data_IF_389293492524
#
_entry.id   IF_389293492524
#
_cell.length_a   1.000
_cell.length_b   1.000
_cell.length_c   1.000
_cell.angle_alpha   90.00
_cell.angle_beta   90.00
_cell.angle_gamma   90.00
#
_symmetry.space_group_name_H-M   'P 1'
#
loop_
_entity.id
_entity.type
_entity.pdbx_description
1 polymer ?
#
# COMPACT_ATOMS: atom_id res chain seq x y z
N UNK A 1 7.46 -3.28 -9.27
CA UNK A 1 6.53 -3.17 -8.18
C UNK A 1 6.84 -4.51 -7.14
N UNK A 2 6.15 -5.32 -7.58
CA UNK A 2 6.49 -7.03 -7.12
C UNK A 2 7.58 -7.11 -6.82
N UNK A 3 8.54 -7.29 -7.60
CA UNK A 3 10.25 -7.78 -7.35
C UNK A 3 10.55 -6.47 -5.95
N UNK A 4 10.59 -5.53 -6.10
CA UNK A 4 11.31 -4.75 -4.94
C UNK A 4 10.64 -5.15 -3.41
N UNK A 5 8.78 -5.92 -3.18
CA UNK A 5 8.86 -6.40 -2.07
C UNK A 5 9.38 -7.60 -1.97
N UNK A 6 9.55 -8.49 -3.16
CA UNK A 6 9.89 -9.69 -2.64
C UNK A 6 11.24 -9.79 -2.51
N UNK A 7 11.98 -8.65 -3.25
CA UNK A 7 13.64 -8.59 -2.30
C UNK A 7 14.04 -8.06 -1.22
N UNK A 8 12.49 -7.12 -0.23
CA UNK A 8 13.02 -6.93 0.83
C UNK A 8 12.29 -7.85 1.82
N UNK A 9 11.93 -8.44 1.44
CA UNK A 9 11.19 -10.19 2.42
C UNK A 9 12.84 -10.80 2.00
N UNK A 10 13.48 -10.58 1.27
CA UNK A 10 14.04 -11.94 1.24
C UNK A 10 15.48 -11.37 2.04
N UNK A 11 15.62 -10.03 1.85
CA UNK A 11 16.95 -9.28 2.42
C UNK A 11 16.32 -9.58 4.00
N UNK A 12 15.18 -8.77 4.49
CA UNK A 12 14.65 -9.41 5.98
C UNK A 12 14.97 -10.67 6.62
N UNK A 13 14.66 -12.05 5.63
CA UNK A 13 14.50 -13.09 5.70
C UNK A 13 13.46 -13.80 6.78
N UNK A 14 12.13 -12.54 6.70
CA UNK A 14 10.78 -12.50 7.35
C UNK A 14 9.88 -13.46 6.63
N UNK A 15 9.61 -14.70 7.15
CA UNK A 15 8.55 -15.63 7.07
C UNK A 15 7.55 -15.26 7.30
N UNK A 16 7.60 -14.58 8.18
CA UNK A 16 5.73 -13.69 8.89
C UNK A 16 5.43 -12.77 7.49
N UNK A 17 6.05 -11.83 7.18
CA UNK A 17 6.16 -11.07 5.66
C UNK A 17 5.51 -11.81 4.87
N UNK A 18 6.45 -13.07 4.19
CA UNK A 18 5.70 -14.02 3.13
C UNK A 18 4.55 -14.35 3.14
N UNK A 19 4.09 -15.27 4.47
CA UNK A 19 2.63 -15.52 4.93
C UNK A 19 1.92 -14.12 4.81
N UNK A 20 2.16 -13.30 5.20
CA UNK A 20 0.74 -12.26 5.30
C UNK A 20 0.76 -11.91 3.65
N UNK A 21 2.19 -11.94 2.65
CA UNK A 21 1.85 -11.30 1.57
C UNK A 21 1.21 -12.11 0.73
N UNK A 22 1.16 -13.69 1.07
CA UNK A 22 0.54 -14.48 -0.12
C UNK A 22 -0.75 -14.83 0.17
N UNK A 23 -1.53 -14.66 1.75
CA UNK A 23 -2.33 -15.16 2.00
C UNK A 23 -3.66 -13.60 2.58
N UNK A 24 -3.11 -12.22 2.94
CA UNK A 24 -3.77 -11.58 3.02
C UNK A 24 -2.51 -9.97 2.54
N UNK A 25 -2.59 -10.07 1.76
CA UNK A 25 -2.27 -8.33 0.87
C UNK A 25 -2.75 -6.72 1.29
N UNK A 26 -3.92 -6.99 2.02
CA UNK A 26 -4.31 -5.83 2.76
C UNK A 26 -3.43 -5.86 4.28
N UNK A 27 -3.39 -6.80 5.00
CA UNK A 27 -2.75 -6.62 6.34
C UNK A 27 -1.08 -6.51 5.97
N UNK A 28 -0.76 -7.45 5.24
CA UNK A 28 0.40 -6.78 4.74
C UNK A 28 1.02 -5.55 4.07
N UNK A 29 0.14 -5.03 3.76
CA UNK A 29 0.68 -3.42 2.81
C UNK A 29 0.38 -2.84 4.10
N UNK A 30 -0.79 -2.79 4.82
CA UNK A 30 -1.04 -1.97 6.31
C UNK A 30 0.55 -1.99 7.01
N UNK A 31 0.62 -3.19 7.19
CA UNK A 31 2.18 -3.43 8.48
C UNK A 31 3.40 -2.96 7.32
N UNK A 32 3.38 -3.02 6.13
CA UNK A 32 4.45 -1.94 5.14
C UNK A 32 4.69 -0.53 5.80
N UNK A 33 3.50 -0.16 5.00
CA UNK A 33 3.19 1.10 5.31
C UNK A 33 3.15 1.67 6.92
N UNK A 34 2.68 0.74 7.69
CA UNK A 34 3.07 1.62 9.13
C UNK A 34 4.64 1.60 9.67
N UNK A 35 5.33 0.57 8.82
CA UNK A 35 7.12 0.51 8.76
C UNK A 35 7.71 1.52 7.97
N UNK A 36 7.02 2.20 7.43
CA UNK A 36 7.40 3.09 6.23
C UNK A 36 7.33 4.69 7.37
N UNK A 37 6.17 4.38 7.86
CA UNK A 37 5.41 5.33 8.77
C UNK A 37 6.09 5.98 9.98
N UNK A 38 6.63 4.77 10.56
CA UNK A 38 7.13 4.69 11.79
C UNK A 38 8.66 4.84 11.83
N UNK A 39 9.61 4.81 10.53
CA UNK A 39 11.11 5.28 10.11
C UNK A 39 11.33 6.23 11.14
N UNK A 40 12.61 6.06 11.95
CA UNK A 40 13.08 7.08 12.43
C UNK A 40 13.72 8.32 11.66
N UNK A 41 13.52 9.26 11.62
CA UNK A 41 14.30 10.67 11.02
C UNK A 41 14.22 11.95 12.22
N UNK A 42 15.81 11.57 12.35
CA UNK A 42 16.51 11.88 13.32
C UNK A 42 15.07 11.85 14.86
N UNK A 43 15.15 12.83 15.74
CA UNK A 43 14.08 12.34 17.01
C UNK A 43 12.67 12.17 16.64
N UNK A 44 11.91 12.03 15.76
CA UNK A 44 10.44 11.87 14.91
C UNK A 44 10.28 10.92 14.08
N UNK A 45 9.37 10.25 14.05
CA UNK A 45 9.02 9.31 12.59
C UNK A 45 8.62 10.19 11.91
N UNK A 46 9.00 9.21 10.42
CA UNK A 46 8.48 10.08 8.99
C UNK A 46 7.00 10.58 8.68
N UNK A 47 6.17 9.59 9.90
CA UNK A 47 4.44 10.46 9.85
C UNK A 47 4.36 11.31 11.01
N UNK A 48 5.19 12.02 11.87
CA UNK A 48 5.49 13.03 12.13
C UNK A 48 5.45 14.28 11.23
N UNK A 49 6.75 14.08 10.65
CA UNK A 49 7.24 15.04 9.77
C UNK A 49 6.28 15.41 8.52
N UNK A 50 5.61 14.28 7.96
CA UNK A 50 4.45 14.33 6.78
C UNK A 50 3.01 15.08 7.94
N UNK A 51 2.59 14.61 8.82
CA UNK A 51 1.64 15.76 9.31
C UNK A 51 1.87 17.27 9.70
N UNK A 52 3.48 17.15 10.76
CA UNK A 52 3.53 18.65 10.67
C UNK A 52 3.79 19.28 8.83
N UNK A 53 4.53 18.99 7.86
CA UNK A 53 4.59 19.31 7.19
C UNK A 53 2.93 19.96 6.23
N UNK A 54 2.07 18.90 6.73
CA UNK A 54 0.59 19.02 6.23
C UNK A 54 0.13 20.38 6.87
N UNK A 55 0.77 20.11 8.26
CA UNK A 55 -0.29 21.62 9.02
C UNK A 55 0.37 22.71 8.89
N UNK A 56 1.68 23.02 8.70
CA UNK A 56 2.39 24.12 8.32
C UNK A 56 1.65 24.50 6.56
N UNK A 57 1.34 23.70 5.69
CA UNK A 57 0.67 23.53 4.18
C UNK A 57 -0.36 24.45 4.70
N UNK A 58 -1.59 24.12 5.57
CA UNK A 58 -3.02 24.26 5.95
C UNK A 58 -2.63 25.66 6.53
N UNK A 59 -1.68 26.15 7.78
CA UNK A 59 -1.22 27.47 8.10
C UNK A 59 -1.20 28.22 7.28
N UNK A 60 -0.27 28.17 6.44
CA UNK A 60 0.25 28.90 5.28
C UNK A 60 -1.24 29.33 3.95
N UNK A 61 -2.30 28.37 3.60
CA UNK A 61 -3.37 28.47 3.19
C UNK A 61 -3.90 28.93 4.26
N UNK A 62 -4.83 29.16 5.02
CA UNK A 62 -4.99 29.68 6.19
C UNK A 62 -4.90 31.46 6.37
N UNK A 63 -3.30 31.77 6.70
CA UNK A 63 -2.94 32.99 6.65
C UNK A 63 -3.32 33.40 5.06
N UNK A 64 -3.11 33.08 3.87
CA UNK A 64 -3.34 33.68 3.13
C UNK A 64 -4.96 34.05 2.64
N UNK A 65 -5.67 33.48 3.85
CA UNK A 65 -7.16 33.21 3.61
C UNK A 65 -7.44 34.79 4.28
N UNK A 66 -6.75 34.82 5.16
CA UNK A 66 -6.92 36.01 6.30
C UNK A 66 -6.19 36.95 5.37
N UNK A 67 -5.21 37.27 5.04
CA UNK A 67 -4.74 38.64 4.35
C UNK A 67 -5.30 39.33 3.22
N UNK A 68 -6.04 37.96 2.44
CA UNK A 68 -7.33 38.30 1.64
C UNK A 68 -8.24 39.05 2.01
N UNK A 69 -8.89 38.24 2.86
CA UNK A 69 -9.61 39.23 3.76
C UNK A 69 -10.02 40.58 4.22
N UNK A 70 -8.62 41.00 5.24
CA UNK A 70 -7.88 41.86 5.38
C UNK A 70 -7.94 42.90 4.64
N UNK A 71 -7.26 42.93 3.54
CA UNK A 71 -7.43 43.49 2.08
C UNK A 71 -8.36 43.59 1.80
N UNK A 72 -9.43 43.22 1.57
CA UNK A 72 -11.00 43.40 1.50
C UNK A 72 -11.65 44.31 2.30
N UNK A 73 -11.04 44.67 3.12
CA UNK A 73 -11.70 45.13 4.67
C UNK A 73 -11.31 46.86 4.29
N UNK A 74 -10.04 46.89 3.09
CA UNK A 74 -9.75 48.73 3.37
C UNK A 74 -10.60 49.12 2.09
N UNK A 75 -12.05 48.05 1.75
CA UNK A 75 -13.18 48.75 0.46
C UNK A 75 -14.26 49.01 0.93
N UNK A 76 -14.75 48.56 2.13
CA UNK A 76 -16.12 48.26 2.57
C UNK A 76 -16.22 49.79 2.68
N UNK A 77 -17.59 50.00 2.65
CA UNK A 77 -18.34 51.48 3.57
C UNK A 77 -18.65 51.33 4.68
N UNK A 78 -18.61 51.91 5.60
CA UNK A 78 -19.08 52.15 7.18
C UNK A 78 -20.34 51.60 7.60
N UNK A 79 -21.22 51.39 6.55
CA UNK A 79 -22.84 50.78 6.79
C UNK A 79 -23.01 49.67 6.42
N UNK A 80 -22.31 48.76 6.29
CA UNK A 80 -22.24 47.13 5.73
C UNK A 80 -21.40 46.41 7.14
N UNK A 81 -22.57 45.78 7.41
CA UNK A 81 -21.83 44.59 8.87
C UNK A 81 -20.48 44.13 8.87
N UNK A 82 -19.60 44.94 8.52
CA UNK A 82 -17.68 44.55 8.08
C UNK A 82 -17.61 43.61 8.64
N UNK A 83 -17.76 42.65 9.91
CA UNK A 83 -17.47 41.44 10.68
C UNK A 83 -18.00 40.52 9.82
N UNK A 84 -19.78 40.21 9.35
CA UNK A 84 -20.17 39.26 8.68
C UNK A 84 -19.77 38.93 7.04
N UNK A 85 -19.65 40.16 6.80
CA UNK A 85 -18.57 39.92 5.63
C UNK A 85 -17.08 39.09 5.15
N UNK A 86 -16.60 40.12 6.19
CA UNK A 86 -15.27 39.15 6.77
C UNK A 86 -15.78 37.29 6.97
N UNK A 87 -16.44 37.07 7.80
CA UNK A 87 -16.84 36.03 7.92
C UNK A 87 -16.82 34.97 6.63
N UNK A 88 -18.08 35.53 5.53
CA UNK A 88 -18.60 34.91 4.77
C UNK A 88 -17.03 35.07 3.75
N UNK A 89 -16.54 35.84 3.61
CA UNK A 89 -15.13 35.90 2.74
C UNK A 89 -14.58 34.84 3.05
N UNK A 90 -13.98 34.85 4.04
CA UNK A 90 -13.23 33.67 4.78
C UNK A 90 -14.07 31.87 4.65
N UNK A 91 -15.06 31.74 5.19
CA UNK A 91 -15.26 30.74 4.84
C UNK A 91 -15.28 30.48 3.26
N UNK A 92 -16.04 31.08 2.66
CA UNK A 92 -15.78 31.27 0.88
C UNK A 92 -14.17 31.04 0.60
N UNK A 93 -12.85 31.38 0.49
CA UNK A 93 -12.07 31.46 0.44
C UNK A 93 -10.95 30.30 1.38
N UNK A 94 -11.35 29.99 2.49
CA UNK A 94 -11.02 28.35 3.09
C UNK A 94 -11.71 27.64 2.15
N UNK A 95 -13.15 27.46 1.96
CA UNK A 95 -13.37 25.73 1.10
C UNK A 95 -12.83 26.20 -0.30
N UNK A 96 -12.25 27.18 -1.00
CA UNK A 96 -11.59 27.08 -2.50
C UNK A 96 -10.20 26.59 -2.08
N UNK A 97 -9.48 27.23 -1.46
CA UNK A 97 -8.23 26.91 -0.93
C UNK A 97 -7.72 25.67 -0.14
N UNK A 98 -8.40 25.12 0.51
CA UNK A 98 -8.55 24.21 1.52
C UNK A 98 -9.56 23.39 1.66
N UNK A 99 -10.26 22.48 0.42
CA UNK A 99 -11.57 21.91 0.12
C UNK A 99 -11.82 20.72 1.05
N UNK A 100 -10.75 19.97 1.93
CA UNK A 100 -10.65 19.12 2.69
C UNK A 100 -11.06 19.52 4.45
N UNK A 101 -10.68 20.87 4.62
CA UNK A 101 -11.06 21.55 5.74
C UNK A 101 -12.57 21.83 6.36
N UNK A 102 -13.38 21.12 7.16
CA UNK A 102 -14.62 21.05 7.74
C UNK A 102 -14.68 22.11 8.98
N UNK A 103 -15.25 23.22 8.16
CA UNK A 103 -15.84 24.68 9.08
C UNK A 103 -17.40 23.92 9.39
N UNK A 104 -17.81 23.89 10.85
CA UNK A 104 -18.92 23.31 11.17
C UNK A 104 -20.13 24.30 10.67
N UNK A 105 -21.44 24.48 10.09
CA UNK A 105 -21.63 25.68 9.41
C UNK A 105 -22.67 26.36 10.43
N UNK A 106 -23.32 25.07 11.56
CA UNK A 106 -23.71 26.06 12.89
C UNK A 106 -22.26 26.86 13.91
N UNK A 107 -20.87 26.44 13.87
CA UNK A 107 -20.10 27.02 14.41
C UNK A 107 -19.98 28.49 13.65
N UNK A 108 -19.98 28.54 12.28
CA UNK A 108 -19.89 30.09 11.46
C UNK A 108 -21.33 30.38 11.70
N UNK A 109 -22.12 30.28 11.85
CA UNK A 109 -23.63 30.82 12.18
C UNK A 109 -23.44 31.72 13.45
N UNK A 110 -22.95 30.95 14.44
CA UNK A 110 -22.78 31.21 15.63
C UNK A 110 -21.71 32.41 16.04
N UNK A 111 -20.80 32.72 15.09
CA UNK A 111 -19.56 33.48 14.74
C UNK A 111 -20.57 34.79 14.23
N UNK A 112 -21.42 34.57 13.62
CA UNK A 112 -22.40 35.85 13.20
C UNK A 112 -23.12 36.38 14.15
N UNK A 113 -23.16 35.57 14.99
CA UNK A 113 -24.09 36.21 16.21
C UNK A 113 -23.19 37.42 17.35
N UNK A 114 -21.77 37.48 16.89
CA UNK A 114 -20.91 38.32 17.56
C UNK A 114 -20.99 39.61 16.93
N UNK A 115 -21.36 40.91 17.93
CA UNK A 115 -20.66 42.44 17.38
C UNK A 115 -19.48 42.36 17.44
N UNK A 116 -18.82 42.68 16.71
CA UNK A 116 -17.46 43.02 16.56
C UNK A 116 -17.14 44.37 16.07
N UNK A 117 -16.93 45.15 16.96
CA UNK A 117 -16.92 46.46 17.32
C UNK A 117 -15.06 47.22 16.17
N UNK A 118 -14.54 46.27 16.89
CA UNK A 118 -12.85 46.47 16.13
C UNK A 118 -12.47 45.34 15.30
N UNK A 119 -12.74 45.15 14.19
CA UNK A 119 -12.52 44.22 12.76
C UNK A 119 -11.25 43.99 12.26
N UNK A 120 -10.52 45.37 12.89
CA UNK A 120 -8.86 45.18 12.47
C UNK A 120 -8.58 44.70 13.58
N UNK A 121 -8.60 44.62 14.58
CA UNK A 121 -7.99 43.90 15.81
C UNK A 121 -8.29 42.43 15.85
N UNK A 122 -9.53 42.20 15.56
CA UNK A 122 -10.02 41.04 15.77
C UNK A 122 -9.33 40.30 14.55
N UNK A 123 -9.27 41.05 13.46
CA UNK A 123 -8.30 40.16 12.14
C UNK A 123 -7.18 39.67 12.57
N UNK A 124 -6.73 40.79 12.77
CA UNK A 124 -4.77 41.05 13.76
C UNK A 124 -4.80 39.51 14.69
N UNK A 125 -5.67 39.85 15.25
CA UNK A 125 -5.40 38.57 16.65
C UNK A 125 -5.97 37.34 15.79
N UNK A 126 -6.36 36.86 15.36
CA UNK A 126 -6.23 36.21 14.55
C UNK A 126 -5.35 35.58 13.35
N UNK A 127 -4.56 36.76 12.93
CA UNK A 127 -3.63 36.35 11.91
C UNK A 127 -2.30 35.90 12.85
N UNK A 128 -2.53 36.77 14.07
CA UNK A 128 -1.19 35.98 14.95
C UNK A 128 -1.42 34.58 15.61
N UNK A 129 -2.70 34.53 15.96
CA UNK A 129 -2.93 33.10 16.64
C UNK A 129 -2.57 31.97 15.02
N UNK A 130 -3.04 31.64 14.30
CA UNK A 130 -3.12 31.49 13.04
C UNK A 130 -1.05 30.66 12.95
N UNK A 131 -0.54 32.21 12.98
CA UNK A 131 1.07 32.33 12.81
C UNK A 131 1.62 31.73 13.55
N UNK A 132 0.93 32.39 14.52
CA UNK A 132 2.58 31.41 16.14
C UNK A 132 1.90 30.71 16.62
N UNK A 133 0.66 29.44 17.32
CA UNK A 133 0.22 29.16 17.71
C UNK A 133 -0.78 27.54 17.12
N UNK A 134 -1.15 27.68 16.08
CA UNK A 134 -1.81 27.06 15.12
C UNK A 134 -1.09 25.41 15.24
N UNK A 135 0.21 25.87 14.75
CA UNK A 135 0.99 24.70 13.98
C UNK A 135 1.44 24.01 15.87
N UNK A 136 1.85 24.62 16.43
CA UNK A 136 1.66 23.78 18.07
C UNK A 136 0.61 23.32 18.64
N UNK A 137 -0.38 23.81 18.59
CA UNK A 137 -1.85 23.62 19.35
C UNK A 137 -2.05 22.11 18.53
N UNK A 138 -2.13 22.09 17.16
CA UNK A 138 -2.56 21.15 16.42
C UNK A 138 -1.82 19.80 16.59
N UNK A 139 -0.27 19.71 16.61
CA UNK A 139 0.54 18.58 16.86
C UNK A 139 0.52 18.68 18.16
N UNK A 140 0.35 19.42 19.20
CA UNK A 140 -0.28 18.91 20.40
C UNK A 140 -1.37 18.07 21.05
N UNK A 141 -2.44 17.99 19.81
CA UNK A 141 -3.53 17.26 19.93
C UNK A 141 -3.76 15.99 19.38
N UNK A 142 -2.64 15.95 18.62
CA UNK A 142 -2.58 14.77 17.94
C UNK A 142 -1.60 13.60 18.17
N UNK A 143 -2.01 12.93 18.98
CA UNK A 143 -1.29 11.96 19.65
C UNK A 143 -0.53 11.02 18.04
N UNK A 144 0.61 11.11 17.72
CA UNK A 144 1.63 10.20 17.10
C UNK A 144 2.56 9.38 17.28
N UNK A 145 2.89 8.43 16.59
CA UNK A 145 3.59 6.89 17.20
C UNK A 145 5.40 7.74 17.41
N UNK A 146 5.81 7.22 18.00
CA UNK A 146 7.73 7.38 18.49
C UNK A 146 7.89 7.04 16.97
N UNK A 147 9.14 7.32 17.05
CA UNK A 147 10.12 6.22 15.86
C UNK A 147 10.31 4.62 16.22
N UNK A 148 9.67 3.84 15.30
CA UNK A 148 9.57 2.32 15.38
C UNK A 148 8.40 1.57 16.15
N UNK A 149 7.69 2.79 16.62
CA UNK A 149 6.43 1.93 17.18
C UNK A 149 5.59 1.67 16.09
N UNK A 150 5.69 0.60 15.13
CA UNK A 150 4.99 -0.22 14.32
C UNK A 150 3.55 -0.17 14.27
N UNK A 151 3.31 -1.12 15.06
CA UNK A 151 1.74 -1.76 15.91
C UNK A 151 1.21 -0.45 15.97
N UNK A 152 1.70 0.94 17.00
CA UNK A 152 0.52 2.10 17.13
C UNK A 152 1.03 2.61 16.02
N UNK A 153 1.60 2.83 14.92
CA UNK A 153 1.48 3.43 13.71
C UNK A 153 -0.03 2.77 12.32
N UNK A 154 0.42 1.19 12.71
CA UNK A 154 -0.99 0.90 12.38
C UNK A 154 -2.09 1.03 12.90
N UNK A 155 -2.21 1.38 13.86
CA UNK A 155 -3.70 1.64 14.44
C UNK A 155 -3.59 3.25 14.20
N UNK A 156 -2.78 4.42 14.27
CA UNK A 156 -3.33 5.08 13.69
C UNK A 156 -3.73 5.43 12.37
N UNK A 157 -3.52 4.37 11.24
CA UNK A 157 -3.31 4.71 10.32
C UNK A 157 -4.71 3.83 9.86
N UNK A 158 -5.04 3.23 10.73
CA UNK A 158 -6.80 2.47 10.72
C UNK A 158 -7.89 3.06 10.86
N UNK A 159 -7.43 3.71 12.05
CA UNK A 159 -8.56 5.19 12.53
C UNK A 159 -8.61 6.88 11.29
N UNK A 160 -7.59 6.86 10.38
CA UNK A 160 -7.56 7.43 9.32
C UNK A 160 -8.69 7.58 8.22
N UNK A 161 -9.58 8.07 8.30
CA UNK A 161 -10.90 7.94 7.00
C UNK A 161 -10.73 7.32 6.21
N UNK A 162 -10.24 7.95 5.18
CA UNK A 162 -9.45 7.27 3.92
C UNK A 162 -8.57 5.78 3.75
N UNK A 163 -8.23 5.19 5.17
CA UNK A 163 -7.57 4.77 5.17
C UNK A 163 -6.24 4.28 3.97
N UNK A 164 -5.62 4.62 4.38
CA UNK A 164 -4.39 5.28 3.18
C UNK A 164 -3.66 3.69 2.58
N UNK A 165 -3.80 3.18 3.46
CA UNK A 165 -3.03 1.67 2.89
C UNK A 165 -3.93 1.22 1.93
N UNK A 166 -5.25 1.41 1.84
CA UNK A 166 -5.87 0.62 0.81
C UNK A 166 -6.43 1.61 -0.47
N UNK A 167 -5.90 2.68 -0.36
CA UNK A 167 -5.72 3.64 -1.38
C UNK A 167 -4.34 3.29 -2.22
N UNK A 168 -3.25 3.70 -1.22
CA UNK A 168 -2.04 3.29 -1.60
C UNK A 168 -2.23 1.55 -2.25
N UNK A 169 -2.60 1.30 -2.05
CA UNK A 169 -2.68 -0.75 -2.48
C UNK A 169 -3.62 -0.78 -3.76
N UNK A 170 -4.67 0.05 -3.89
CA UNK A 170 -5.19 0.49 -5.49
C UNK A 170 -4.33 0.89 -6.41
N UNK A 171 -3.47 2.03 -6.08
CA UNK A 171 -2.48 2.07 -6.89
C UNK A 171 -1.25 1.19 -7.32
N UNK A 172 -0.85 0.70 -6.57
CA UNK A 172 0.47 -0.15 -6.93
C UNK A 172 -0.19 -1.70 -6.97
N UNK A 173 -1.63 -2.25 -7.02
CA UNK A 173 -1.51 -3.35 -7.44
C UNK A 173 -2.05 -2.88 -8.85
N UNK A 174 -1.64 -3.88 -10.03
CA UNK A 174 -2.10 -3.82 -11.09
C UNK A 174 -3.63 -4.78 -11.25
N UNK A 175 -3.56 -5.56 -12.20
CA UNK A 175 -4.39 -6.75 -12.08
C UNK A 175 -4.35 -7.71 -10.62
N UNK A 176 -5.81 -7.97 -10.33
CA UNK A 176 -5.65 -8.84 -8.90
C UNK A 176 -6.10 -10.07 -9.47
N UNK A 177 -6.22 -10.81 -10.72
CA UNK A 177 -6.35 -11.26 -10.94
C UNK A 177 -5.44 -12.96 -10.59
N UNK A 178 -5.80 -13.63 -10.09
CA UNK A 178 -4.37 -15.22 -9.60
C UNK A 178 -4.14 -15.73 -10.52
N UNK A 179 -2.95 -16.70 -10.72
CA UNK A 179 -3.05 -17.75 -11.62
C UNK A 179 -3.55 -18.42 -10.84
N UNK A 180 -4.71 -20.01 -11.22
CA UNK A 180 -5.74 -20.81 -10.79
C UNK A 180 -4.87 -21.80 -10.14
N UNK A 181 -3.39 -22.14 -10.36
CA UNK A 181 -3.00 -23.15 -9.99
C UNK A 181 -1.74 -23.14 -8.80
N UNK A 182 -1.29 -21.57 -8.72
CA UNK A 182 -0.13 -21.64 -8.07
C UNK A 182 -0.29 -20.03 -7.44
N UNK A 183 -1.52 -19.46 -7.73
CA UNK A 183 -2.16 -17.76 -6.94
C UNK A 183 -0.92 -17.13 -7.37
N UNK A 184 -0.09 -16.60 -8.13
CA UNK A 184 0.71 -15.59 -8.66
C UNK A 184 -0.22 -14.53 -8.94
N UNK A 185 -0.11 -13.75 -8.41
CA UNK A 185 -1.18 -12.49 -9.28
C UNK A 185 -0.40 -12.20 -10.77
N UNK A 186 -1.15 -11.48 -11.58
CA UNK A 186 -1.40 -11.59 -12.92
C UNK A 186 -0.15 -10.63 -12.96
N UNK A 187 0.75 -10.34 -13.98
CA UNK A 187 2.11 -9.70 -14.11
C UNK A 187 1.51 -8.08 -15.08
N UNK A 188 0.47 -7.92 -15.35
CA UNK A 188 -0.32 -6.92 -15.96
C UNK A 188 -0.54 -5.72 -15.02
N UNK A 189 -0.26 -4.58 -15.29
CA UNK A 189 -0.39 -3.51 -14.56
C UNK A 189 -1.51 -2.63 -14.45
N UNK A 190 -2.50 -3.01 -15.52
CA UNK A 190 -3.69 -2.69 -15.50
C UNK A 190 -4.85 -3.26 -14.92
N UNK A 191 -5.93 -2.88 -14.52
CA UNK A 191 -6.85 -3.21 -14.07
C UNK A 191 -8.22 -4.53 -15.14
N UNK A 192 -7.92 -3.83 -16.36
CA UNK A 192 -9.26 -4.25 -17.08
C UNK A 192 -7.94 -4.77 -18.43
N UNK A 193 -8.22 -5.92 -18.28
CA UNK A 193 -7.71 -6.64 -19.48
C UNK A 193 -7.85 -8.16 -19.71
N UNK A 194 -8.21 -8.95 -20.98
CA UNK A 194 -8.60 -10.30 -21.22
C UNK A 194 -8.25 -11.07 -21.08
N UNK A 195 -6.68 -11.58 -21.02
CA UNK A 195 -6.18 -12.43 -21.02
C UNK A 195 -4.77 -12.08 -19.77
N UNK A 196 -4.57 -13.02 -19.08
CA UNK A 196 -4.03 -13.09 -17.40
C UNK A 196 -2.72 -13.87 -18.13
N UNK A 197 -1.87 -14.11 -17.28
CA UNK A 197 -0.43 -14.31 -17.40
C UNK A 197 0.55 -13.78 -15.94
N UNK A 198 1.48 -14.96 -15.89
CA UNK A 198 2.54 -14.27 -15.12
C UNK A 198 3.59 -14.97 -15.43
N UNK A 199 5.01 -14.74 -15.48
CA UNK A 199 6.34 -15.28 -15.97
C UNK A 199 6.51 -16.03 -14.99
N UNK A 200 6.51 -15.56 -13.60
CA UNK A 200 7.37 -16.16 -12.19
C UNK A 200 6.17 -16.81 -11.28
N UNK A 201 6.11 -17.98 -11.85
CA UNK A 201 5.26 -18.71 -10.92
C UNK A 201 5.47 -19.48 -9.86
N UNK A 202 4.76 -19.73 -8.93
CA UNK A 202 5.40 -20.10 -7.56
C UNK A 202 5.45 -21.23 -7.70
N UNK A 203 6.37 -22.19 -6.91
CA UNK A 203 6.17 -23.74 -6.22
C UNK A 203 5.07 -23.73 -5.66
N UNK A 204 4.39 -24.79 -6.28
CA UNK A 204 3.56 -25.25 -5.14
C UNK A 204 3.57 -25.37 -4.02
N UNK A 205 4.09 -25.71 -3.11
CA UNK A 205 4.23 -26.02 -1.74
C UNK A 205 4.21 -24.30 -1.14
N UNK A 206 4.47 -23.64 -1.86
CA UNK A 206 4.14 -21.91 -1.50
C UNK A 206 2.94 -21.70 -1.08
N UNK A 207 2.00 -21.84 -1.92
CA UNK A 207 0.68 -22.01 -1.26
C UNK A 207 0.10 -23.37 -0.19
N UNK A 208 0.49 -23.74 -0.15
CA UNK A 208 0.48 -25.23 0.83
C UNK A 208 -0.10 -26.15 -0.29
N UNK A 209 0.58 -26.89 -1.48
CA UNK A 209 0.18 -27.95 -1.55
C UNK A 209 1.19 -28.96 -1.42
N UNK A 210 0.71 -30.13 -1.11
CA UNK A 210 1.42 -31.61 -0.39
C UNK A 210 1.21 -32.62 -1.62
N UNK A 211 2.27 -33.85 -1.59
CA UNK A 211 2.24 -34.42 -2.30
C UNK A 211 1.33 -35.75 -1.56
N UNK A 212 0.01 -36.27 -2.59
CA UNK A 212 -0.74 -36.84 -1.35
C UNK A 212 0.08 -38.20 -0.58
N UNK A 213 1.22 -38.67 -1.17
CA UNK A 213 1.66 -39.83 -0.61
C UNK A 213 2.30 -39.75 0.55
N UNK A 214 2.97 -38.90 0.79
CA UNK A 214 4.42 -38.34 1.76
C UNK A 214 3.76 -37.37 2.18
N UNK A 215 2.72 -36.19 2.19
CA UNK A 215 2.16 -35.31 2.64
C UNK A 215 3.52 -33.91 2.82
N UNK A 216 4.47 -34.15 1.89
CA UNK A 216 5.70 -33.38 1.85
C UNK A 216 5.43 -32.60 0.69
N UNK A 217 5.72 -30.78 1.41
CA UNK A 217 5.79 -29.58 -0.12
C UNK A 217 6.02 -29.69 -1.21
N UNK A 218 5.41 -29.38 -1.80
CA UNK A 218 5.35 -29.68 -4.05
C UNK A 218 6.62 -28.92 -4.33
N UNK A 219 7.33 -28.82 -5.23
CA UNK A 219 8.46 -27.85 -5.89
C UNK A 219 8.48 -27.80 -6.70
N UNK A 220 7.34 -28.08 -8.06
CA UNK A 220 6.85 -28.01 -9.34
C UNK A 220 6.38 -26.64 -9.30
N UNK A 221 6.02 -26.34 -10.21
CA UNK A 221 5.36 -24.84 -10.81
C UNK A 221 4.38 -24.92 -11.83
N UNK A 222 3.34 -24.40 -12.09
CA UNK A 222 2.16 -24.86 -12.77
C UNK A 222 2.33 -25.00 -14.46
N UNK A 223 3.31 -24.08 -14.62
CA UNK A 223 4.04 -24.19 -15.82
C UNK A 223 4.88 -26.06 -16.52
N UNK A 224 5.21 -26.39 -15.53
CA UNK A 224 5.81 -27.73 -15.55
C UNK A 224 4.82 -29.05 -15.38
N UNK A 225 3.26 -28.79 -14.89
CA UNK A 225 2.50 -29.45 -14.49
C UNK A 225 1.64 -29.46 -15.58
N UNK A 226 0.89 -27.68 -16.16
CA UNK A 226 -0.07 -27.63 -16.30
C UNK A 226 -0.74 -28.88 -17.58
N UNK A 227 0.18 -29.74 -18.50
CA UNK A 227 -0.62 -30.27 -19.49
C UNK A 227 -0.42 -32.10 -18.90
N UNK A 228 -0.39 -31.88 -17.29
CA UNK A 228 -0.13 -33.60 -16.88
C UNK A 228 -1.82 -33.78 -15.87
N UNK A 229 -2.91 -34.99 -15.65
CA UNK A 229 -3.31 -35.30 -14.50
C UNK A 229 -3.12 -34.73 -13.17
N UNK A 230 -1.71 -33.96 -12.97
CA UNK A 230 -2.04 -33.71 -11.72
C UNK A 230 -3.28 -32.86 -10.84
N UNK A 231 -3.24 -32.32 -9.85
CA UNK A 231 -4.15 -31.80 -9.54
C UNK A 231 -4.04 -30.72 -8.72
N UNK A 232 -4.77 -29.22 -9.03
CA UNK A 232 -4.68 -28.52 -8.27
C UNK A 232 -5.94 -27.96 -7.75
N UNK A 233 -6.01 -27.29 -6.31
CA UNK A 233 -7.23 -26.99 -5.87
C UNK A 233 -8.17 -25.12 -6.15
N UNK A 234 -9.13 -25.39 -6.55
CA UNK A 234 -9.62 -24.02 -6.83
C UNK A 234 -10.31 -23.13 -6.02
N UNK A 235 -10.41 -23.90 -4.81
CA UNK A 235 -11.16 -22.92 -3.62
C UNK A 235 -11.93 -23.96 -2.96
N UNK A 236 -12.54 -24.86 -4.25
CA UNK A 236 -13.93 -25.82 -3.83
C UNK A 236 -13.56 -27.09 -4.36
N UNK A 237 -13.09 -27.58 -5.22
CA UNK A 237 -12.42 -28.62 -5.63
C UNK A 237 -11.70 -29.28 -6.32
N UNK A 238 -10.77 -30.34 -6.16
CA UNK A 238 -9.56 -30.62 -6.77
C UNK A 238 -9.95 -30.77 -8.36
N UNK A 239 -9.09 -30.16 -9.20
CA UNK A 239 -9.33 -30.36 -10.88
C UNK A 239 -8.04 -30.42 -11.44
N UNK A 240 -7.91 -31.30 -12.56
CA UNK A 240 -6.75 -31.39 -13.33
C UNK A 240 -5.88 -30.18 -13.98
N UNK A 241 -5.20 -30.37 -13.80
CA UNK A 241 -4.11 -29.05 -14.14
C UNK A 241 -4.37 -28.42 -15.42
N UNK A 242 -4.60 -30.13 -16.76
CA UNK A 242 -4.65 -30.14 -18.19
C UNK A 242 -5.68 -29.27 -18.17
N UNK A 243 -7.16 -29.01 -17.35
CA UNK A 243 -8.75 -28.84 -17.57
C UNK A 243 -8.53 -27.30 -16.92
N UNK A 244 -7.40 -26.92 -16.89
CA UNK A 244 -7.71 -25.28 -16.13
C UNK A 244 -8.68 -24.93 -16.90
N UNK A 245 -8.36 -24.72 -18.37
CA UNK A 245 -8.88 -23.81 -19.17
C UNK A 245 -10.42 -23.95 -19.44
N UNK A 246 -11.07 -24.91 -18.87
CA UNK A 246 -12.44 -24.98 -18.60
C UNK A 246 -13.21 -23.75 -17.69
N UNK A 247 -12.31 -23.85 -16.29
CA UNK A 247 -12.23 -22.93 -15.61
C UNK A 247 -12.48 -21.25 -15.69
N UNK A 248 -11.18 -21.52 -16.18
CA UNK A 248 -10.24 -20.21 -16.12
C UNK A 248 -9.87 -20.28 -17.75
N UNK A 249 -10.83 -19.88 -19.20
CA UNK A 249 -10.35 -20.07 -20.57
C UNK A 249 -9.17 -18.49 -20.51
N UNK A 250 -9.34 -17.67 -19.88
CA UNK A 250 -9.01 -16.63 -19.71
C UNK A 250 -7.07 -16.30 -19.25
N UNK A 251 -6.65 -17.27 -18.32
CA UNK A 251 -5.38 -17.58 -18.13
C UNK A 251 -4.57 -18.45 -18.55
N UNK A 252 -3.76 -17.93 -19.30
CA UNK A 252 -2.87 -18.11 -20.24
C UNK A 252 -1.44 -18.94 -19.52
N UNK A 253 -1.44 -19.96 -19.27
CA UNK A 253 0.07 -20.81 -18.87
C UNK A 253 0.24 -21.41 -19.58
N UNK A 254 1.74 -21.35 -20.24
CA UNK A 254 2.40 -22.09 -20.85
C UNK A 254 3.02 -23.07 -20.54
N UNK A 255 3.05 -24.45 -21.14
CA UNK A 255 3.60 -25.50 -20.73
C UNK A 255 5.31 -25.31 -21.39
N UNK A 256 5.83 -25.74 -20.00
CA UNK A 256 7.42 -25.52 -19.91
C UNK A 256 7.97 -27.02 -19.71
N UNK A 257 8.50 -27.91 -21.09
CA UNK A 257 9.21 -29.33 -20.04
C UNK A 257 9.96 -29.00 -19.61
N UNK A 258 10.03 -29.47 -18.24
CA UNK A 258 11.27 -29.28 -17.02
C UNK A 258 11.24 -28.28 -16.05
N UNK A 259 10.60 -28.16 -16.58
CA UNK A 259 10.30 -26.29 -16.06
C UNK A 259 10.90 -26.07 -14.32
N UNK A 260 11.60 -24.92 -14.37
CA UNK A 260 11.42 -24.78 -12.75
C UNK A 260 11.73 -23.48 -11.97
N UNK A 261 11.18 -23.01 -10.83
CA UNK A 261 10.95 -21.95 -10.68
C UNK A 261 12.14 -20.88 -10.36
N UNK A 262 12.25 -19.74 -10.58
CA UNK A 262 13.56 -18.46 -10.36
C UNK A 262 13.93 -18.97 -9.60
N UNK A 263 15.63 -18.84 -9.14
CA UNK A 263 16.34 -19.04 -8.17
C UNK A 263 15.84 -18.62 -6.89
N UNK A 264 15.36 -16.81 -7.26
CA UNK A 264 14.78 -16.22 -5.83
C UNK A 264 13.61 -17.32 -5.59
N UNK A 265 12.27 -17.79 -5.98
CA UNK A 265 11.47 -19.09 -5.20
C UNK A 265 11.97 -20.49 -4.86
N UNK A 266 13.75 -20.77 -5.71
CA UNK A 266 14.08 -21.93 -5.13
C UNK A 266 15.12 -22.03 -4.08
N UNK A 267 15.74 -20.30 -3.57
CA UNK A 267 16.00 -20.21 -2.10
C UNK A 267 15.24 -20.19 -1.50
N UNK A 268 13.83 -19.19 -1.33
CA UNK A 268 12.43 -18.75 -1.05
C UNK A 268 12.40 -20.46 -0.04
N UNK A 269 12.14 -21.04 -0.95
CA UNK A 269 11.61 -22.64 -0.27
C UNK A 269 12.10 -23.65 0.65
N UNK A 270 13.85 -23.46 -0.05
CA UNK A 270 14.97 -23.87 0.82
C UNK A 270 15.08 -23.02 2.39
N UNK A 271 15.21 -22.03 2.11
CA UNK A 271 15.64 -21.20 3.07
C UNK A 271 14.17 -21.47 4.52
N UNK A 272 13.06 -21.15 4.17
CA UNK A 272 11.82 -21.38 4.49
C UNK A 272 10.94 -22.40 4.83
N UNK A 273 11.81 -23.78 4.65
CA UNK A 273 11.04 -25.15 4.19
C UNK A 273 10.48 -25.22 5.71
N UNK A 274 11.48 -25.52 6.76
CA UNK A 274 10.41 -25.48 7.59
C UNK A 274 9.34 -24.99 8.31
N UNK A 275 9.22 -23.47 7.86
CA UNK A 275 8.18 -22.85 8.38
C UNK A 275 6.82 -22.82 7.23
N UNK A 276 7.06 -23.48 6.07
CA UNK A 276 5.91 -23.38 5.01
C UNK A 276 5.75 -25.22 5.72
N UNK A 277 6.36 -25.84 5.72
CA UNK A 277 5.84 -27.09 6.50
C UNK A 277 4.83 -27.44 7.87
N UNK A 278 5.30 -26.09 8.46
CA UNK A 278 4.50 -26.03 9.96
C UNK A 278 3.42 -25.10 9.25
N UNK A 279 4.03 -24.08 8.93
CA UNK A 279 2.43 -22.98 8.71
C UNK A 279 1.33 -24.39 8.25
N UNK A 280 1.38 -25.13 7.16
CA UNK A 280 0.35 -25.66 6.03
C UNK A 280 -0.01 -27.18 7.22
N UNK A 281 1.01 -27.60 8.06
CA UNK A 281 0.90 -29.21 8.69
C UNK A 281 1.31 -29.84 8.16
N UNK A 282 2.32 -29.74 7.26
CA UNK A 282 2.96 -31.33 6.08
C UNK A 282 4.46 -30.98 6.73
N UNK A 283 4.74 -32.04 5.84
CA UNK A 283 6.27 -32.36 6.24
C UNK A 283 7.07 -31.41 4.89
N UNK A 284 8.56 -31.40 5.31
CA UNK A 284 9.03 -30.30 4.51
C UNK A 284 9.40 -31.23 3.23
N UNK A 285 9.22 -30.26 2.18
CA UNK A 285 9.55 -30.42 0.86
C UNK A 285 10.98 -31.25 0.86
N UNK A 286 11.13 -32.36 -0.54
CA UNK A 286 12.43 -33.06 -0.80
C UNK A 286 12.52 -31.94 -2.18
N UNK A 287 13.68 -30.88 -1.71
CA UNK A 287 14.00 -29.89 -2.38
C UNK A 287 15.22 -30.90 -3.58
N UNK A 288 14.94 -30.53 -4.55
CA UNK A 288 16.37 -30.36 -5.76
C UNK A 288 17.45 -30.01 -5.04
N UNK A 289 18.98 -31.32 -5.33
CA UNK A 289 20.57 -30.83 -4.59
C UNK A 289 20.64 -29.27 -4.96
N UNK A 290 20.32 -29.08 -6.77
CA UNK A 290 20.58 -27.74 -6.88
C UNK A 290 20.08 -26.03 -5.86
N UNK A 291 18.98 -26.79 -5.36
CA UNK A 291 18.35 -25.42 -5.00
C UNK A 291 19.29 -25.11 -3.16
N UNK A 292 19.68 -26.32 -2.26
CA UNK A 292 20.35 -26.16 -1.01
C UNK A 292 21.35 -25.21 -1.65
N UNK A 293 22.24 -24.64 -2.82
CA UNK A 293 23.70 -24.28 -3.36
C UNK A 293 22.86 -22.88 -3.31
N UNK A 294 21.88 -22.58 -4.04
CA UNK A 294 21.46 -21.00 -4.33
C UNK A 294 21.30 -20.00 -2.84
N UNK A 295 22.65 -19.26 -3.26
CA UNK A 295 22.82 -17.98 -1.95
C UNK A 295 22.03 -17.25 -2.60
N UNK A 296 21.64 -16.66 -0.82
CA UNK A 296 20.61 -15.18 -0.87
C UNK A 296 21.20 -14.23 -1.80
N UNK A 297 21.92 -13.62 -2.29
CA UNK A 297 22.92 -12.81 -3.06
C UNK A 297 22.21 -13.08 -4.59
N UNK A 298 22.14 -14.54 -5.13
CA UNK A 298 22.16 -15.24 -6.23
C UNK A 298 20.42 -15.30 -6.77
N UNK A 299 19.68 -15.35 -5.61
CA UNK A 299 18.55 -15.32 -5.56
C UNK A 299 17.89 -13.95 -5.91
N UNK A 300 18.25 -12.68 -5.32
CA UNK A 300 17.95 -11.49 -5.51
C UNK A 300 18.48 -10.97 -6.71
N UNK A 301 19.78 -11.69 -7.02
CA UNK A 301 20.54 -11.21 -8.71
C UNK A 301 19.22 -11.61 -9.46
N UNK A 302 18.83 -12.70 -9.39
CA UNK A 302 18.28 -13.40 -10.54
C UNK A 302 16.84 -12.61 -10.61
N UNK A 303 16.15 -12.82 -9.29
CA UNK A 303 14.66 -11.60 -8.95
C UNK A 303 14.84 -9.93 -9.75
N UNK A 304 16.23 -9.84 -9.72
CA UNK A 304 16.10 -8.14 -10.23
C UNK A 304 15.72 -8.34 -12.02
N UNK A 305 16.95 -9.62 -12.01
CA UNK A 305 17.24 -9.79 -13.63
C UNK A 305 15.57 -10.15 -14.30
N UNK A 306 14.88 -10.99 -13.84
CA UNK A 306 13.70 -10.96 -14.14
C UNK A 306 12.43 -9.62 -14.19
N UNK A 307 12.62 -9.43 -13.24
CA UNK A 307 11.47 -7.82 -13.28
C UNK A 307 11.95 -6.71 -14.37
N UNK A 308 13.13 -6.98 -14.37
CA UNK A 308 13.80 -6.32 -15.73
C UNK A 308 13.83 -6.59 -16.60
N UNK A 309 13.55 -7.97 -16.84
CA UNK A 309 13.53 -8.64 -18.68
C UNK A 309 11.97 -8.27 -18.83
N UNK A 310 10.99 -8.61 -17.90
CA UNK A 310 9.84 -8.27 -18.04
C UNK A 310 8.94 -6.80 -18.40
N UNK A 311 9.93 -5.94 -17.62
CA UNK A 311 9.54 -4.43 -18.44
C UNK A 311 9.75 -4.30 -19.84
N UNK A 312 10.90 -4.73 -19.97
CA UNK A 312 11.45 -4.91 -21.35
C UNK A 312 10.27 -5.16 -22.75
N UNK A 313 9.94 -6.03 -22.20
CA UNK A 313 8.91 -6.80 -22.75
C UNK A 313 7.65 -6.32 -22.86
N UNK A 314 7.09 -5.57 -21.95
CA UNK A 314 6.07 -5.02 -21.59
C UNK A 314 5.74 -3.78 -23.10
N UNK A 315 7.23 -2.71 -22.55
CA UNK A 315 7.32 -1.99 -23.77
C UNK A 315 7.22 -2.35 -25.27
N UNK A 316 8.09 -3.24 -25.42
CA UNK A 316 8.19 -4.14 -27.00
C UNK A 316 6.59 -4.37 -27.56
N UNK A 317 5.70 -4.49 -26.91
CA UNK A 317 4.50 -4.95 -27.01
C UNK A 317 3.10 -3.94 -26.97
N UNK A 318 3.75 -3.04 -27.20
CA UNK A 318 3.25 -1.70 -26.97
C UNK A 318 3.21 -0.40 -28.26
N UNK A 319 4.53 -1.15 -28.95
CA UNK A 319 5.18 -0.26 -30.35
C UNK A 319 4.26 -1.11 -31.48
#
# INVERSE_FOLDING_TARGET
MFGNILEDMAQREDFSSYSSFLFDLEKWSLNKIAQVCAREQGARSFLHHLVERKVVDIQGKLLDCISTCNSSLLEVPDDRKPFHEWVKQFCQDTKRRIPNLHLPDDDMKNLLLFDVKDLGFFSEEVRKYVADQLTVDMLKRVTLPKPGQVDVTEQVLLKLPDKPHLAIMKHVTGCTEQCPICHVPCDNMTRQHEKHRAELHYPEGVIGCATGRDGRLVCSICTSIVTTDETYYDGRNYKKCKDHRKDYPNWIIQPIQNDSPIKYWQWVMNRFNEDFAQLYSYREGKLPHGWTKITKQEAIEDLRQAYATNTRAEHASRN
#
